data_IF_741089067774
#
_entry.id   IF_741089067774
#
_cell.length_a   1.000
_cell.length_b   1.000
_cell.length_c   1.000
_cell.angle_alpha   90.00
_cell.angle_beta   90.00
_cell.angle_gamma   90.00
#
_symmetry.space_group_name_H-M   'P 1'
#
loop_
_entity.id
_entity.type
_entity.pdbx_description
1 polymer ?
#
# COMPACT_ATOMS: atom_id res chain seq x y z
N UNK A 1 -3.39 -3.56 2.13
CA UNK A 1 -3.60 -3.27 1.07
C UNK A 1 -4.24 -1.97 1.82
N UNK A 2 -5.14 -2.45 2.30
CA UNK A 2 -5.70 -1.12 3.81
C UNK A 2 -5.08 -0.69 4.66
N UNK A 3 -4.19 -1.23 5.14
CA UNK A 3 -3.64 -0.68 6.19
C UNK A 3 -2.15 0.40 5.75
N UNK A 4 -2.02 -0.24 4.30
CA UNK A 4 -0.96 0.99 3.67
C UNK A 4 -1.36 1.46 3.40
N UNK A 5 -2.51 1.62 2.85
CA UNK A 5 -3.75 3.43 2.20
C UNK A 5 -4.14 4.22 3.07
N UNK A 6 -4.31 3.71 4.45
CA UNK A 6 -4.40 3.98 5.70
C UNK A 6 -3.14 4.77 6.53
N UNK A 7 -1.84 4.15 6.32
CA UNK A 7 -0.69 4.70 6.96
C UNK A 7 -0.30 5.81 5.93
N UNK A 8 -0.66 5.54 4.92
CA UNK A 8 0.14 6.70 3.65
C UNK A 8 -0.92 7.38 4.11
N UNK A 9 -2.30 7.58 3.99
CA UNK A 9 -3.38 8.74 4.39
C UNK A 9 -3.02 9.38 5.33
N UNK A 10 -2.83 8.79 6.44
CA UNK A 10 -2.66 9.26 8.23
C UNK A 10 -0.88 10.39 7.77
N UNK A 11 0.10 9.39 6.82
CA UNK A 11 1.21 10.45 7.12
C UNK A 11 0.63 11.94 6.12
N UNK A 12 0.00 11.36 5.07
CA UNK A 12 -0.05 13.08 4.58
C UNK A 12 -1.49 13.73 5.11
N UNK A 13 -2.05 13.31 6.18
CA UNK A 13 -2.45 14.15 6.89
C UNK A 13 -2.10 15.25 7.94
N UNK A 14 -0.66 15.13 7.94
CA UNK A 14 0.02 16.29 8.59
C UNK A 14 0.54 17.45 7.97
N UNK A 15 -0.03 17.33 7.08
CA UNK A 15 0.27 18.45 5.57
C UNK A 15 -1.36 18.82 5.05
N UNK A 16 -1.17 20.43 5.23
CA UNK A 16 -3.23 21.34 4.84
C UNK A 16 -2.83 21.29 3.44
N UNK A 17 -3.52 19.78 2.62
CA UNK A 17 -3.46 19.92 1.17
C UNK A 17 -4.94 19.70 0.89
N UNK A 18 -5.34 19.84 -0.36
CA UNK A 18 -6.62 19.74 -0.87
C UNK A 18 -6.74 17.86 -1.18
N UNK A 19 -7.93 17.73 -0.54
CA UNK A 19 -8.39 16.35 -0.39
C UNK A 19 -8.08 15.51 -1.90
N UNK A 20 -8.72 16.13 -3.12
CA UNK A 20 -8.59 15.86 -3.92
C UNK A 20 -7.08 15.43 -4.24
N UNK A 21 -5.70 16.51 -4.46
CA UNK A 21 -4.41 16.13 -4.83
C UNK A 21 -3.97 15.41 -3.84
N UNK A 22 -4.60 15.28 -2.64
CA UNK A 22 -3.77 14.15 -1.55
C UNK A 22 -4.54 12.50 -1.60
N UNK A 23 -5.71 12.49 -2.41
CA UNK A 23 -6.05 11.23 -2.52
C UNK A 23 -5.59 10.87 -4.01
N UNK A 24 -5.47 11.78 -5.09
CA UNK A 24 -5.24 11.39 -6.36
C UNK A 24 -3.50 11.32 -6.35
N UNK A 25 -2.97 11.52 -5.96
CA UNK A 25 -1.21 11.25 -5.45
C UNK A 25 -1.06 9.91 -4.87
N UNK A 26 -2.00 9.29 -3.65
CA UNK A 26 -2.10 8.05 -2.99
C UNK A 26 -2.71 7.23 -4.29
N UNK A 27 -3.27 7.68 -4.95
CA UNK A 27 -3.49 6.55 -6.32
C UNK A 27 -2.86 6.50 -6.81
N UNK A 28 -2.28 7.71 -7.18
CA UNK A 28 -1.39 7.24 -8.24
C UNK A 28 -0.19 6.59 -7.85
N UNK A 29 0.68 6.21 -6.64
CA UNK A 29 1.40 5.83 -6.33
C UNK A 29 1.73 4.60 -6.13
N UNK A 30 0.28 4.05 -4.91
CA UNK A 30 0.36 3.06 -4.19
C UNK A 30 -1.06 1.82 -4.79
N UNK A 31 -2.31 2.65 -5.73
CA UNK A 31 -2.84 1.77 -6.44
C UNK A 31 -1.98 1.09 -7.88
N UNK A 32 -1.19 1.24 -8.53
CA UNK A 32 -0.14 0.63 -9.52
C UNK A 32 0.34 -0.30 -8.71
N UNK A 33 1.00 -0.28 -7.57
CA UNK A 33 1.66 -1.02 -6.90
C UNK A 33 0.84 -2.32 -6.68
N UNK A 34 0.16 -1.57 -5.70
CA UNK A 34 -1.38 -2.75 -5.51
C UNK A 34 -2.37 -3.82 -6.21
N UNK A 35 -2.49 -3.11 -7.41
CA UNK A 35 -2.84 -3.74 -8.41
C UNK A 35 -2.07 -4.85 -9.22
N UNK A 36 -0.87 -4.72 -9.49
CA UNK A 36 0.36 -5.55 -9.89
C UNK A 36 0.07 -6.66 -8.92
N UNK A 37 0.23 -6.54 -7.53
CA UNK A 37 0.53 -7.54 -6.40
C UNK A 37 -0.81 -8.20 -6.40
N UNK A 38 -2.08 -8.07 -6.69
CA UNK A 38 -3.10 -8.58 -6.33
C UNK A 38 -3.24 -9.42 -7.49
N UNK A 39 -2.72 -8.78 -9.03
CA UNK A 39 -3.16 -9.81 -9.98
C UNK A 39 -1.90 -11.06 -10.41
N UNK A 40 -0.73 -10.35 -9.46
CA UNK A 40 0.25 -11.98 -9.37
C UNK A 40 -0.60 -13.22 -8.79
N UNK A 41 -1.16 -12.20 -7.84
CA UNK A 41 -1.68 -13.75 -6.78
C UNK A 41 -3.13 -13.80 -7.61
N UNK A 42 -3.83 -13.42 -8.24
CA UNK A 42 -4.92 -14.24 -8.80
C UNK A 42 -4.46 -14.89 -9.84
N UNK A 43 -3.46 -14.65 -10.86
CA UNK A 43 -3.16 -15.61 -11.86
C UNK A 43 -2.36 -16.93 -11.02
N UNK A 44 -1.53 -16.46 -10.20
CA UNK A 44 -0.49 -17.83 -9.57
C UNK A 44 -2.05 -18.39 -8.97
N UNK A 45 -3.26 -18.21 -8.59
CA UNK A 45 -3.83 -19.07 -7.86
C UNK A 45 -4.87 -19.71 -8.47
N UNK A 46 -5.72 -19.00 -9.61
CA UNK A 46 -5.81 -19.63 -10.79
C UNK A 46 -5.28 -20.46 -11.73
N UNK A 47 -3.78 -20.41 -12.34
CA UNK A 47 -3.05 -21.33 -12.39
C UNK A 47 -2.75 -22.71 -11.42
N UNK A 48 -2.60 -22.45 -10.42
CA UNK A 48 -2.78 -23.74 -9.43
C UNK A 48 -3.98 -24.60 -9.19
N UNK A 49 -5.26 -23.34 -9.55
CA UNK A 49 -6.32 -24.36 -9.69
C UNK A 49 -6.68 -25.01 -10.65
N UNK A 50 -6.25 -24.53 -11.59
CA UNK A 50 -6.27 -25.44 -12.72
C UNK A 50 -5.76 -26.58 -13.44
N UNK A 51 -4.08 -26.68 -12.81
CA UNK A 51 -3.11 -27.60 -13.04
C UNK A 51 -3.52 -28.78 -12.15
N UNK A 52 -3.75 -28.47 -11.05
CA UNK A 52 -4.41 -29.60 -9.94
C UNK A 52 -5.07 -30.48 -10.07
N UNK A 53 -5.15 -31.76 -9.67
CA UNK A 53 -5.98 -33.23 -10.03
C UNK A 53 -6.74 -33.30 -8.25
N UNK A 54 -6.36 -32.23 -7.63
CA UNK A 54 -6.88 -32.94 -6.17
C UNK A 54 -8.17 -31.62 -5.94
N UNK A 55 -9.74 -32.07 -6.36
CA UNK A 55 -10.76 -31.22 -6.50
C UNK A 55 -10.88 -30.43 -5.34
N UNK A 56 -10.39 -30.61 -4.06
CA UNK A 56 -10.32 -29.94 -2.90
C UNK A 56 -9.28 -28.57 -2.99
N UNK A 57 -8.12 -28.95 -3.58
CA UNK A 57 -7.03 -27.87 -3.51
C UNK A 57 -7.36 -26.74 -4.64
N UNK A 58 -8.39 -27.36 -6.08
CA UNK A 58 -9.24 -26.91 -7.50
C UNK A 58 -10.08 -25.85 -6.47
N UNK A 59 -10.94 -26.03 -6.02
CA UNK A 59 -12.00 -25.29 -5.01
C UNK A 59 -11.09 -24.39 -4.02
N UNK A 60 -10.29 -24.50 -3.32
CA UNK A 60 -10.26 -23.62 -2.35
C UNK A 60 -8.45 -22.69 -3.27
N UNK A 61 -8.12 -22.79 -4.49
CA UNK A 61 -7.11 -21.92 -5.07
C UNK A 61 -8.47 -20.98 -6.14
N UNK A 62 -9.35 -21.87 -6.24
CA UNK A 62 -10.81 -20.41 -7.49
C UNK A 62 -11.49 -19.48 -5.90
N UNK A 63 -11.75 -19.77 -4.37
CA UNK A 63 -12.01 -19.50 -4.09
C UNK A 63 -11.27 -18.50 -3.57
N UNK A 64 -9.78 -18.05 -3.40
CA UNK A 64 -9.08 -17.38 -2.90
C UNK A 64 -8.86 -16.78 -4.15
N UNK A 65 -8.57 -17.01 -5.18
CA UNK A 65 -8.68 -15.85 -6.47
C UNK A 65 -9.65 -14.76 -6.64
N UNK A 66 -10.97 -15.45 -6.64
CA UNK A 66 -11.84 -14.87 -6.40
C UNK A 66 -12.09 -13.90 -4.97
N UNK A 67 -11.64 -14.29 -4.02
CA UNK A 67 -11.82 -13.45 -2.85
C UNK A 67 -10.60 -12.41 -3.44
N UNK A 68 -9.40 -12.48 -3.51
CA UNK A 68 -8.68 -11.66 -4.17
C UNK A 68 -8.65 -10.49 -4.88
N UNK A 69 -9.18 -10.85 -6.19
CA UNK A 69 -10.46 -10.16 -6.70
C UNK A 69 -11.25 -9.02 -6.48
N UNK A 70 -12.41 -9.44 -5.57
CA UNK A 70 -12.90 -8.91 -4.80
C UNK A 70 -12.71 -7.75 -3.97
N UNK A 71 -11.63 -8.16 -3.06
CA UNK A 71 -11.11 -6.98 -2.15
C UNK A 71 -10.18 -6.10 -3.23
N UNK A 72 -9.43 -6.89 -4.13
CA UNK A 72 -9.06 -5.25 -4.81
C UNK A 72 -10.09 -4.29 -5.59
N UNK A 73 -11.27 -5.26 -6.03
CA UNK A 73 -12.17 -4.16 -6.85
C UNK A 73 -12.96 -3.35 -5.28
N UNK A 74 -12.80 -3.77 -4.34
CA UNK A 74 -13.49 -2.82 -3.05
C UNK A 74 -12.38 -1.50 -2.36
N UNK A 75 -10.74 -2.41 -2.79
CA UNK A 75 -9.73 -1.68 -2.00
C UNK A 75 -9.89 -0.44 -3.19
N UNK A 76 -9.52 -0.48 -3.95
CA UNK A 76 -9.41 0.69 -4.85
C UNK A 76 -10.88 1.48 -5.57
N UNK A 77 -12.27 1.14 -5.87
CA UNK A 77 -13.82 1.88 -5.54
C UNK A 77 -13.67 2.11 -4.29
N UNK A 78 -14.13 1.06 -3.47
CA UNK A 78 -15.02 1.65 -2.12
C UNK A 78 -14.17 2.34 -1.24
N UNK A 79 -13.02 1.85 -1.04
CA UNK A 79 -11.84 2.51 -0.27
C UNK A 79 -11.78 4.20 -0.72
N UNK A 80 -11.58 3.95 -2.10
CA UNK A 80 -10.83 5.45 -2.48
C UNK A 80 -12.05 6.55 -2.55
N UNK A 81 -13.63 6.31 -2.52
CA UNK A 81 -14.81 6.80 -2.15
C UNK A 81 -14.44 7.31 -0.77
N UNK A 82 -14.52 6.16 0.31
CA UNK A 82 -14.49 6.46 1.67
C UNK A 82 -13.44 7.55 1.97
N UNK A 83 -12.14 7.38 2.04
CA UNK A 83 -11.16 8.66 1.88
C UNK A 83 -11.69 10.16 1.09
N UNK A 84 -11.91 9.73 -0.29
CA UNK A 84 -12.49 11.04 -0.46
C UNK A 84 -13.10 11.72 -0.05
N UNK A 85 -14.37 10.92 0.43
CA UNK A 85 -15.72 11.54 1.90
C UNK A 85 -15.19 11.87 3.12
N UNK A 86 -13.92 11.26 3.09
CA UNK A 86 -13.25 11.62 4.64
C UNK A 86 -12.58 12.87 4.67
N UNK A 87 -11.79 12.86 3.53
CA UNK A 87 -11.22 14.36 2.96
C UNK A 87 -11.74 15.71 3.26
N UNK A 88 -12.50 15.20 2.49
CA UNK A 88 -13.88 16.65 1.74
C UNK A 88 -14.44 17.08 3.38
N UNK A 89 -14.89 16.22 4.66
CA UNK A 89 -15.21 16.11 5.77
C UNK A 89 -14.51 16.74 6.48
N UNK A 90 -12.38 16.50 5.97
CA UNK A 90 -11.74 17.45 7.41
C UNK A 90 -11.40 18.78 6.57
N UNK A 91 -11.90 18.96 5.14
CA UNK A 91 -11.63 20.11 4.72
C UNK A 91 -12.72 21.55 5.66
N UNK A 92 -13.67 20.43 5.39
CA UNK A 92 -15.25 21.26 5.96
C UNK A 92 -14.64 22.02 7.61
N UNK A 93 -13.89 21.01 8.05
CA UNK A 93 -13.07 21.63 9.73
C UNK A 93 -14.46 20.31 10.68
N UNK A 94 -15.08 19.29 9.96
CA UNK A 94 -15.55 18.40 10.62
C UNK A 94 -14.35 16.81 10.88
N UNK A 95 -13.57 16.74 12.10
CA UNK A 95 -12.97 15.49 12.50
C UNK A 95 -13.90 14.00 12.23
N UNK A 96 -13.57 13.45 11.76
CA UNK A 96 -14.29 12.20 11.64
C UNK A 96 -14.13 11.46 13.02
N UNK A 97 -13.72 11.18 13.54
CA UNK A 97 -13.82 10.67 15.21
C UNK A 97 -13.69 11.62 16.00
N UNK A 98 -14.13 12.92 16.14
CA UNK A 98 -14.44 14.21 16.95
C UNK A 98 -15.65 14.28 17.04
N UNK A 99 -16.88 14.20 17.31
CA UNK A 99 -18.21 15.17 17.12
C UNK A 99 -17.92 16.11 18.15
N UNK A 100 -18.42 17.51 17.20
CA UNK A 100 -18.60 18.70 17.98
C UNK A 100 -17.00 19.59 18.15
N UNK A 101 -16.18 19.37 17.47
CA UNK A 101 -15.19 19.91 17.31
C UNK A 101 -14.37 20.37 15.78
N UNK A 102 -14.63 21.64 15.51
CA UNK A 102 -13.90 21.95 14.27
C UNK A 102 -12.84 21.76 13.95
N UNK A 103 -12.27 21.14 12.92
CA UNK A 103 -11.44 20.88 12.64
C UNK A 103 -10.25 21.80 12.29
N UNK A 104 -9.07 21.60 11.71
CA UNK A 104 -8.41 22.69 10.70
C UNK A 104 -9.38 23.79 9.94
N UNK A 105 -9.06 25.25 9.97
CA UNK A 105 -10.08 25.79 9.05
C UNK A 105 -8.69 26.36 8.08
N UNK A 106 -7.29 26.33 8.02
CA UNK A 106 -6.03 26.62 7.30
C UNK A 106 -5.74 25.70 6.17
N UNK A 107 -6.95 25.46 5.16
CA UNK A 107 -6.67 24.61 4.09
C UNK A 107 -6.20 25.15 3.02
N UNK A 108 -4.37 25.26 2.50
CA UNK A 108 -3.88 25.42 1.38
C UNK A 108 -4.76 25.47 0.12
N UNK A 109 -5.11 26.69 -1.16
CA UNK A 109 -6.01 25.94 -2.01
C UNK A 109 -5.51 25.41 -2.92
N UNK A 110 -6.17 24.64 -3.70
CA UNK A 110 -5.62 23.94 -5.19
C UNK A 110 -4.48 24.47 -5.43
N UNK A 111 -3.51 24.13 -5.73
CA UNK A 111 -2.13 24.45 -6.77
C UNK A 111 -2.17 24.15 -8.24
N UNK A 112 -2.72 22.45 -7.96
CA UNK A 112 -2.70 21.49 -9.38
C UNK A 112 -3.88 21.35 -10.37
N UNK A 113 -4.12 22.00 -10.96
CA UNK A 113 -5.42 21.96 -11.91
C UNK A 113 -5.06 20.52 -13.05
N UNK A 114 -3.79 20.16 -13.36
CA UNK A 114 -3.07 19.32 -14.50
C UNK A 114 -2.67 18.49 -13.53
N UNK A 115 -2.88 17.03 -13.96
CA UNK A 115 -1.93 15.57 -13.23
C UNK A 115 -1.11 15.52 -14.17
N UNK A 116 0.11 16.23 -14.06
CA UNK A 116 1.19 15.61 -15.19
C UNK A 116 2.45 15.22 -13.57
N UNK A 117 3.45 14.61 -14.79
CA UNK A 117 4.43 13.50 -13.55
C UNK A 117 5.73 14.53 -13.15
N UNK A 118 5.97 15.71 -13.48
CA UNK A 118 6.38 16.88 -12.50
C UNK A 118 5.22 17.18 -11.35
N UNK A 119 4.05 17.13 -11.72
CA UNK A 119 3.26 17.70 -9.91
C UNK A 119 3.33 16.58 -9.54
N UNK A 120 3.11 15.09 -9.68
CA UNK A 120 3.29 14.22 -8.92
C UNK A 120 4.83 14.07 -8.23
N UNK A 121 5.92 14.62 -8.96
CA UNK A 121 6.98 14.54 -7.84
C UNK A 121 7.28 15.50 -7.52
N UNK A 122 6.30 16.74 -7.40
CA UNK A 122 6.41 17.80 -7.02
C UNK A 122 5.32 17.63 -5.17
N UNK A 123 4.29 17.14 -6.00
CA UNK A 123 3.62 16.59 -4.51
C UNK A 123 4.02 15.54 -3.63
N UNK A 124 4.91 14.58 -3.91
CA UNK A 124 5.57 13.44 -3.32
C UNK A 124 6.98 13.92 -2.39
N UNK A 125 7.53 15.10 -2.82
CA UNK A 125 8.49 16.49 -2.37
C UNK A 125 8.00 16.61 -0.80
N UNK A 126 6.80 17.84 -1.55
CA UNK A 126 6.00 18.30 -0.15
C UNK A 126 5.54 17.48 0.47
N UNK A 127 5.17 16.05 0.71
CA UNK A 127 4.42 15.59 1.41
C UNK A 127 5.37 13.93 2.06
N UNK A 128 6.70 14.41 1.87
CA UNK A 128 7.44 12.73 2.01
C UNK A 128 7.52 13.91 3.92
N UNK A 129 7.08 12.75 4.79
CA UNK A 129 7.18 12.57 6.18
C UNK A 129 9.02 12.35 6.13
N UNK A 130 9.36 13.63 6.79
CA UNK A 130 10.94 13.01 7.12
C UNK A 130 11.11 13.01 8.37
N UNK A 131 9.92 12.37 9.17
CA UNK A 131 9.88 12.41 10.38
C UNK A 131 10.65 10.65 10.48
N UNK A 132 11.83 10.32 11.56
CA UNK A 132 12.41 8.91 11.66
C UNK A 132 11.17 8.42 12.00
N UNK A 133 11.30 6.80 11.71
CA UNK A 133 10.51 5.70 11.65
C UNK A 133 11.19 5.09 11.59
N UNK A 134 10.89 3.86 12.46
CA UNK A 134 11.59 2.72 12.52
C UNK A 134 11.57 1.88 11.01
N UNK A 135 11.09 1.47 10.45
CA UNK A 135 10.97 1.18 8.81
C UNK A 135 12.30 2.05 7.98
N UNK A 136 12.36 3.67 8.70
CA UNK A 136 14.00 4.52 7.87
C UNK A 136 14.88 3.62 8.76
N UNK A 137 15.36 3.46 9.94
CA UNK A 137 16.47 3.22 10.58
C UNK A 137 16.90 1.85 10.33
N UNK A 138 15.68 1.21 10.23
CA UNK A 138 16.23 -0.43 9.44
C UNK A 138 16.57 -0.55 8.24
N UNK A 139 15.78 0.41 7.70
CA UNK A 139 16.83 0.32 5.93
C UNK A 139 17.85 0.99 5.99
N UNK A 140 18.33 2.04 6.57
CA UNK A 140 19.39 2.48 6.96
C UNK A 140 20.35 1.71 7.73
N UNK A 141 19.85 1.07 8.52
CA UNK A 141 20.76 -0.03 9.01
C UNK A 141 21.06 -1.37 7.89
N UNK A 142 20.16 -1.58 6.97
CA UNK A 142 20.52 -3.02 6.22
C UNK A 142 21.07 -2.42 5.31
N UNK A 143 21.19 -1.27 4.97
CA UNK A 143 21.74 -0.35 3.96
C UNK A 143 23.50 -0.26 4.00
N UNK A 144 23.59 -0.54 5.21
CA UNK A 144 25.27 -0.43 5.60
C UNK A 144 25.82 -2.12 5.14
N UNK A 145 27.10 -1.53 3.85
CA UNK A 145 27.73 -2.74 3.39
C UNK A 145 28.31 -3.47 4.61
N UNK A 146 28.45 -3.39 5.62
CA UNK A 146 28.76 -4.61 6.96
C UNK A 146 27.86 -5.16 7.32
N UNK A 147 26.67 -4.90 6.78
CA UNK A 147 25.78 -5.80 7.06
C UNK A 147 24.84 -6.54 6.29
N UNK A 148 25.00 -5.84 4.97
CA UNK A 148 24.84 -6.74 3.57
C UNK A 148 25.41 -8.12 3.69
N UNK A 149 26.24 -7.96 3.94
CA UNK A 149 27.44 -9.56 3.33
C UNK A 149 26.68 -10.64 4.15
N UNK A 150 26.36 -10.32 5.59
CA UNK A 150 25.71 -11.29 6.49
C UNK A 150 24.76 -11.84 6.60
N UNK A 151 24.14 -10.97 6.32
CA UNK A 151 22.47 -10.77 6.14
C UNK A 151 22.31 -12.01 4.70
N UNK A 152 22.76 -11.52 3.65
CA UNK A 152 22.82 -12.57 2.20
C UNK A 152 23.57 -13.74 2.93
N UNK A 153 24.36 -14.31 3.91
CA UNK A 153 24.89 -15.28 4.08
C UNK A 153 24.00 -16.12 4.87
N UNK A 154 22.98 -15.50 5.61
CA UNK A 154 22.31 -16.25 6.31
C UNK A 154 21.33 -16.85 5.46
N UNK A 155 20.28 -16.09 4.67
CA UNK A 155 19.71 -16.14 3.91
C UNK A 155 20.20 -17.80 2.58
N UNK A 156 21.36 -17.41 2.26
CA UNK A 156 21.92 -18.76 1.76
C UNK A 156 21.86 -19.90 2.52
N UNK A 157 22.12 -19.60 3.96
CA UNK A 157 22.25 -21.31 4.61
C UNK A 157 20.92 -21.55 5.06
N UNK A 158 19.90 -20.60 5.30
CA UNK A 158 18.38 -20.81 5.48
C UNK A 158 17.98 -21.60 3.97
N UNK A 159 18.66 -20.95 2.47
CA UNK A 159 17.81 -21.65 1.35
C UNK A 159 18.81 -23.07 1.68
N UNK A 160 19.45 -23.41 1.84
CA UNK A 160 20.55 -24.61 1.72
C UNK A 160 19.89 -25.57 2.30
N UNK A 161 19.70 -25.17 4.06
CA UNK A 161 18.86 -26.03 5.17
C UNK A 161 17.62 -26.21 4.38
N UNK A 162 16.37 -25.49 3.49
CA UNK A 162 15.11 -25.32 3.23
C UNK A 162 15.19 -26.50 1.85
N UNK A 163 16.29 -26.34 1.57
CA UNK A 163 16.59 -27.15 0.00
C UNK A 163 16.42 -28.82 0.37
N UNK A 164 17.48 -28.83 1.29
CA UNK A 164 18.01 -30.50 1.84
C UNK A 164 16.56 -30.80 2.94
N UNK A 165 16.08 -30.20 3.34
CA UNK A 165 14.91 -30.22 4.41
C UNK A 165 13.28 -31.02 3.23
N UNK A 166 13.73 -30.48 2.19
CA UNK A 166 13.03 -31.07 1.27
C UNK A 166 12.99 -32.20 0.74
N UNK A 167 14.52 -32.48 0.38
CA UNK A 167 14.61 -34.09 -0.03
C UNK A 167 14.16 -34.93 0.32
N UNK A 168 13.72 -35.10 1.49
CA UNK A 168 13.16 -36.08 2.34
C UNK A 168 11.89 -36.29 2.75
N UNK A 169 11.16 -35.28 1.57
CA UNK A 169 9.16 -35.48 1.79
C UNK A 169 9.57 -36.21 0.17
#
# INVERSE_FOLDING_TARGET
MLFTLENTWSKYSNVACDPVEKLSLILSWDAPCTTITAFIIIVSFAVIGSTTKSPYLQYMSFVLAAGVAVLLIFALLFFSVFLYLAGRRETKGVKWYQCFRSGDTHFAPRTINEFSDSSIEMLHEKLIDTKPSFSRATAAAMANSYLRCPVAFIFAIYLVLAIWGCKDV
#
